data_IF_914696569526
#
_entry.id   IF_914696569526
#
_cell.length_a   1.000
_cell.length_b   1.000
_cell.length_c   1.000
_cell.angle_alpha   90.00
_cell.angle_beta   90.00
_cell.angle_gamma   90.00
#
_symmetry.space_group_name_H-M   'P 1'
#
loop_
_entity.id
_entity.type
_entity.pdbx_description
1 polymer ?
#
# COMPACT_ATOMS: atom_id res chain seq x y z
N UNK A 1 32.83 14.99 -16.11
CA UNK A 1 32.08 15.37 -15.17
C UNK A 1 33.00 15.52 -13.42
N UNK A 2 32.39 16.50 -13.14
CA UNK A 2 32.99 16.60 -11.29
C UNK A 2 32.26 16.19 -10.82
N UNK A 3 31.91 15.33 -9.60
CA UNK A 3 30.85 15.02 -8.85
C UNK A 3 31.60 16.01 -7.82
N UNK A 4 30.60 17.25 -7.38
CA UNK A 4 30.51 17.89 -6.43
C UNK A 4 29.79 17.51 -5.28
N UNK A 5 30.13 17.35 -3.41
CA UNK A 5 29.26 16.79 -2.58
C UNK A 5 29.37 18.27 -2.23
N UNK A 6 28.23 18.57 -1.07
CA UNK A 6 27.58 19.46 0.05
C UNK A 6 28.73 19.41 1.02
N UNK A 7 29.34 20.53 0.98
CA UNK A 7 30.12 20.70 2.44
C UNK A 7 29.47 20.27 3.62
N UNK A 8 30.41 19.51 4.57
CA UNK A 8 29.68 19.09 5.51
C UNK A 8 30.36 19.99 6.90
N UNK A 9 28.83 20.40 7.59
CA UNK A 9 28.82 21.73 8.53
C UNK A 9 29.67 21.55 9.77
N UNK A 10 29.77 20.23 10.31
CA UNK A 10 30.93 20.29 11.00
C UNK A 10 32.19 19.42 10.76
N UNK A 11 33.65 20.52 11.34
CA UNK A 11 35.22 19.75 10.92
C UNK A 11 35.04 18.10 11.49
N UNK A 12 35.63 17.49 10.22
CA UNK A 12 35.63 15.88 10.89
C UNK A 12 34.95 15.36 10.51
N UNK A 13 33.69 15.40 10.25
CA UNK A 13 32.67 14.48 9.49
C UNK A 13 32.35 14.39 8.17
N UNK A 14 32.53 13.67 8.06
CA UNK A 14 32.63 12.98 6.16
C UNK A 14 30.85 12.29 5.99
N UNK A 15 30.27 13.36 5.64
CA UNK A 15 28.89 12.77 5.04
C UNK A 15 28.99 12.46 3.59
N UNK A 16 28.99 11.25 3.22
CA UNK A 16 29.06 10.60 2.05
C UNK A 16 27.82 10.23 1.40
N UNK A 17 27.10 10.52 0.28
CA UNK A 17 25.76 9.86 0.05
C UNK A 17 25.28 8.38 -0.07
N UNK A 18 24.88 8.01 0.19
CA UNK A 18 24.50 6.44 0.25
C UNK A 18 25.12 5.47 -0.89
N UNK A 19 24.86 6.15 -1.88
CA UNK A 19 25.29 5.46 -3.26
C UNK A 19 26.90 5.54 -3.36
N UNK A 20 27.61 6.30 -2.49
CA UNK A 20 28.75 6.00 -2.74
C UNK A 20 29.37 4.95 -1.38
N UNK A 21 29.28 5.12 -0.37
CA UNK A 21 28.86 4.19 0.60
C UNK A 21 29.29 3.03 0.50
N UNK A 22 30.73 2.46 0.68
CA UNK A 22 31.11 0.95 0.05
C UNK A 22 30.53 0.32 1.12
N UNK A 23 29.71 -0.97 0.63
CA UNK A 23 29.32 -2.34 0.79
C UNK A 23 29.35 -2.52 2.53
N UNK A 24 28.63 -2.08 3.35
CA UNK A 24 28.73 -2.98 4.75
C UNK A 24 27.68 -3.84 5.39
N UNK A 25 27.74 -5.28 5.86
CA UNK A 25 26.85 -6.15 6.12
C UNK A 25 26.16 -5.46 7.21
N UNK A 26 26.11 -4.84 8.32
CA UNK A 26 25.89 -4.49 9.46
C UNK A 26 24.47 -3.53 9.33
N UNK A 27 25.54 -2.59 8.05
CA UNK A 27 24.13 -1.53 7.69
C UNK A 27 23.32 -1.96 6.89
N UNK A 28 23.56 -3.29 6.03
CA UNK A 28 22.46 -3.95 5.34
C UNK A 28 21.43 -4.24 5.94
N UNK A 29 22.05 -5.18 7.12
CA UNK A 29 20.92 -5.53 7.98
C UNK A 29 20.07 -4.63 8.78
N UNK A 30 20.52 -3.65 9.17
CA UNK A 30 19.90 -2.42 9.73
C UNK A 30 18.90 -2.14 8.70
N UNK A 31 19.09 -1.49 7.24
CA UNK A 31 18.07 -1.59 6.65
C UNK A 31 17.31 -2.38 6.18
N UNK A 32 17.27 -3.86 6.02
CA UNK A 32 16.24 -4.76 5.99
C UNK A 32 15.51 -4.42 6.78
N UNK A 33 15.80 -4.83 8.16
CA UNK A 33 14.74 -4.74 9.53
C UNK A 33 14.02 -3.01 9.18
N UNK A 34 14.74 -1.57 9.06
CA UNK A 34 13.94 -0.60 8.62
C UNK A 34 12.82 -0.88 7.98
N UNK A 35 13.02 -1.66 6.76
CA UNK A 35 11.81 -1.89 6.08
C UNK A 35 10.90 -2.58 6.60
N UNK A 36 11.31 -3.76 7.39
CA UNK A 36 10.39 -5.05 7.79
C UNK A 36 9.33 -4.13 8.77
N UNK A 37 9.87 -3.18 9.78
CA UNK A 37 9.28 -2.31 10.20
C UNK A 37 8.53 -1.22 9.41
N UNK A 38 8.40 -1.05 7.90
CA UNK A 38 7.54 0.07 7.52
C UNK A 38 6.52 -0.98 6.96
N UNK A 39 7.24 -2.68 6.58
CA UNK A 39 5.28 -3.49 6.71
C UNK A 39 4.59 -4.12 7.51
N UNK A 40 5.38 -3.61 8.80
CA UNK A 40 4.21 -4.18 10.29
C UNK A 40 4.95 -4.69 11.00
N UNK A 41 4.50 -4.51 12.60
CA UNK A 41 5.03 -5.37 13.50
C UNK A 41 5.43 -6.54 13.50
N UNK A 42 4.93 -7.32 13.28
CA UNK A 42 4.77 -8.93 13.08
C UNK A 42 6.19 -9.36 11.95
N UNK A 43 6.00 -8.62 10.57
CA UNK A 43 6.86 -8.80 9.68
C UNK A 43 8.36 -8.68 10.66
N UNK A 44 8.31 -7.43 11.28
CA UNK A 44 9.59 -6.75 12.30
C UNK A 44 10.09 -7.93 13.07
N UNK A 45 9.23 -8.54 13.97
CA UNK A 45 9.52 -9.16 14.80
C UNK A 45 9.96 -10.61 14.59
N UNK A 46 9.47 -11.15 13.32
CA UNK A 46 9.76 -12.67 12.32
C UNK A 46 10.99 -12.42 11.69
N UNK A 47 11.48 -10.90 11.25
CA UNK A 47 13.01 -10.62 10.73
C UNK A 47 13.97 -10.67 11.41
N UNK A 48 13.70 -10.03 13.04
CA UNK A 48 14.39 -9.57 14.06
C UNK A 48 14.89 -11.38 14.56
N UNK A 49 13.98 -12.05 14.97
CA UNK A 49 14.36 -13.13 15.19
C UNK A 49 14.51 -13.91 14.44
N UNK A 50 14.79 -14.27 13.40
CA UNK A 50 15.30 -15.09 12.00
C UNK A 50 17.14 -14.27 12.04
N UNK A 51 16.87 -13.25 12.39
CA UNK A 51 18.43 -12.57 11.94
C UNK A 51 19.16 -12.80 14.18
N UNK A 52 18.27 -13.05 15.16
CA UNK A 52 19.15 -13.49 16.02
C UNK A 52 19.50 -14.96 15.79
N UNK A 53 18.55 -15.91 15.02
CA UNK A 53 18.91 -17.17 15.10
C UNK A 53 19.89 -17.58 13.67
N UNK A 54 20.47 -16.83 12.57
CA UNK A 54 20.88 -17.23 11.64
C UNK A 54 21.83 -16.09 11.40
N UNK A 55 22.10 -15.23 12.21
CA UNK A 55 22.88 -14.08 11.93
C UNK A 55 22.70 -13.62 10.53
N UNK A 56 24.21 -13.22 9.62
CA UNK A 56 24.38 -12.45 8.71
C UNK A 56 23.73 -13.76 7.81
N UNK A 57 23.98 -15.07 7.55
CA UNK A 57 24.03 -15.92 6.45
C UNK A 57 22.04 -15.80 6.39
N UNK A 58 21.20 -15.75 7.49
CA UNK A 58 19.93 -15.35 7.35
C UNK A 58 19.50 -14.20 6.00
N UNK A 59 20.51 -13.44 5.80
CA UNK A 59 19.97 -11.89 5.17
C UNK A 59 19.20 -12.58 4.01
N UNK A 60 19.43 -13.25 3.22
CA UNK A 60 18.52 -13.64 1.93
C UNK A 60 17.23 -13.41 2.42
N UNK A 61 17.15 -14.63 3.29
CA UNK A 61 15.24 -14.81 4.15
C UNK A 61 15.05 -13.96 4.29
N UNK A 62 15.73 -12.47 4.77
CA UNK A 62 15.07 -11.56 4.88
C UNK A 62 14.68 -10.63 4.33
N UNK A 63 15.98 -10.14 3.19
CA UNK A 63 15.58 -9.78 1.98
C UNK A 63 14.46 -10.78 0.87
N UNK A 64 14.40 -11.85 0.96
CA UNK A 64 12.97 -12.35 0.52
C UNK A 64 11.55 -12.25 1.08
N UNK A 65 11.86 -11.74 2.36
CA UNK A 65 10.28 -11.42 2.95
C UNK A 65 10.00 -10.08 2.76
N UNK A 66 11.29 -9.34 3.25
CA UNK A 66 10.87 -7.43 2.71
C UNK A 66 10.55 -7.34 1.47
N UNK A 67 10.95 -8.12 0.75
CA UNK A 67 10.75 -7.66 -0.89
C UNK A 67 9.23 -8.35 -1.66
N UNK A 68 8.31 -9.12 -0.54
CA UNK A 68 6.99 -9.48 -0.51
C UNK A 68 6.28 -8.03 -1.04
N UNK A 69 6.93 -7.43 -0.08
CA UNK A 69 5.79 -5.89 -0.23
C UNK A 69 5.83 -4.74 -1.58
N UNK A 70 6.50 -5.64 -2.41
CA UNK A 70 6.74 -5.15 -3.75
C UNK A 70 5.44 -5.47 -4.57
N UNK A 71 5.26 -6.63 -4.29
CA UNK A 71 4.06 -7.44 -4.75
C UNK A 71 2.63 -7.55 -4.11
N UNK A 72 2.69 -7.76 -2.88
CA UNK A 72 1.81 -7.73 -2.01
C UNK A 72 1.14 -6.39 -0.99
N UNK A 73 0.27 -6.38 -0.50
CA UNK A 73 -0.28 -5.22 0.40
C UNK A 73 0.55 -5.83 2.10
N UNK A 74 0.76 -4.78 2.40
CA UNK A 74 1.98 -5.07 4.12
C UNK A 74 0.96 -5.70 4.62
N UNK A 75 -0.71 -4.99 4.95
CA UNK A 75 -1.43 -5.78 5.64
C UNK A 75 -1.63 -6.99 5.53
N UNK A 76 -1.51 -8.04 4.42
CA UNK A 76 -1.51 -9.11 4.14
C UNK A 76 -0.29 -9.63 4.76
N UNK A 77 1.04 -9.24 4.22
CA UNK A 77 2.18 -9.86 4.81
C UNK A 77 2.35 -10.12 6.54
N UNK A 78 1.80 -8.91 6.82
CA UNK A 78 1.73 -8.99 8.21
C UNK A 78 1.54 -9.69 8.34
N UNK A 79 0.35 -10.07 8.50
CA UNK A 79 -1.03 -11.27 8.71
C UNK A 79 -0.06 -12.62 8.55
N UNK A 80 0.19 -12.66 7.40
CA UNK A 80 1.21 -14.05 6.69
C UNK A 80 2.37 -14.29 7.67
N UNK A 81 3.05 -12.42 8.37
CA UNK A 81 4.12 -13.10 9.15
C UNK A 81 3.73 -13.60 10.73
N UNK A 82 2.66 -12.93 11.19
CA UNK A 82 1.88 -13.60 12.16
C UNK A 82 1.62 -15.04 12.30
N UNK A 83 1.08 -15.91 11.67
CA UNK A 83 0.89 -17.36 11.03
C UNK A 83 2.12 -18.08 11.12
N UNK A 84 2.70 -17.56 10.43
CA UNK A 84 3.98 -18.18 10.33
C UNK A 84 4.54 -18.07 11.44
N UNK A 85 4.54 -16.95 12.17
CA UNK A 85 5.63 -17.48 13.72
C UNK A 85 4.50 -17.85 14.80
N UNK A 86 2.88 -18.22 14.62
CA UNK A 86 2.03 -19.36 15.37
C UNK A 86 2.49 -21.23 14.98
N UNK A 87 3.02 -21.02 13.70
CA UNK A 87 3.21 -22.82 13.30
C UNK A 87 4.94 -22.71 13.49
N UNK A 88 5.37 -21.69 13.99
CA UNK A 88 7.03 -22.02 14.04
C UNK A 88 7.61 -22.25 13.00
N UNK A 89 7.40 -22.09 11.35
CA UNK A 89 8.01 -22.21 10.31
C UNK A 89 8.66 -20.47 9.79
N UNK A 90 9.31 -20.60 10.13
CA UNK A 90 10.15 -18.79 9.80
C UNK A 90 10.85 -18.91 7.96
N UNK A 91 10.37 -19.81 7.09
CA UNK A 91 11.29 -19.64 6.26
C UNK A 91 10.68 -18.95 5.24
N UNK A 92 11.38 -18.31 4.27
CA UNK A 92 10.56 -17.65 3.05
C UNK A 92 9.58 -17.96 2.34
N UNK A 93 9.83 -19.38 1.77
CA UNK A 93 8.90 -20.17 0.93
C UNK A 93 7.79 -20.44 1.76
N UNK A 94 7.56 -20.13 3.02
CA UNK A 94 6.38 -21.15 3.69
C UNK A 94 5.51 -19.54 4.16
N UNK A 95 6.71 -18.51 4.15
CA UNK A 95 5.82 -16.80 4.08
C UNK A 95 4.73 -16.29 3.16
N UNK A 96 5.68 -16.72 2.14
CA UNK A 96 5.32 -16.82 0.35
C UNK A 96 4.19 -17.10 0.52
N UNK A 97 3.91 -18.81 0.49
CA UNK A 97 3.03 -19.78 0.11
C UNK A 97 1.55 -18.99 1.26
N UNK A 98 1.86 -18.19 2.57
CA UNK A 98 0.60 -17.85 3.29
C UNK A 98 0.33 -16.69 3.00
N UNK A 99 1.20 -16.10 2.32
CA UNK A 99 0.73 -14.47 1.93
C UNK A 99 -0.31 -14.65 0.68
N UNK A 100 0.09 -15.79 -0.24
CA UNK A 100 -0.42 -16.18 -1.49
C UNK A 100 -1.56 -16.30 -1.24
N UNK A 101 -2.10 -17.11 -0.30
CA UNK A 101 -3.30 -18.00 0.14
C UNK A 101 -4.25 -16.72 0.50
N UNK A 102 -3.47 -15.77 1.62
CA UNK A 102 -4.38 -14.75 2.14
C UNK A 102 -4.73 -13.65 1.42
N UNK A 103 -4.02 -13.54 0.18
CA UNK A 103 -4.72 -12.95 -1.30
C UNK A 103 -5.80 -13.46 -1.55
N UNK A 104 -5.29 -14.94 -2.04
CA UNK A 104 -6.85 -15.60 -2.84
C UNK A 104 -7.53 -15.67 -1.71
N UNK A 105 -7.86 -16.19 -0.60
CA UNK A 105 -9.22 -15.58 -0.16
C UNK A 105 -9.56 -14.30 0.64
N UNK A 106 -8.95 -13.24 0.30
CA UNK A 106 -9.31 -12.19 0.22
C UNK A 106 -10.34 -11.64 -0.69
N UNK A 107 -9.62 -11.84 -1.91
CA UNK A 107 -10.31 -11.99 -3.58
C UNK A 107 -11.52 -12.68 -3.40
N UNK A 108 -11.66 -13.89 -3.13
CA UNK A 108 -12.34 -15.05 -3.31
C UNK A 108 -13.74 -14.27 -2.20
N UNK A 109 -13.37 -13.65 -1.22
CA UNK A 109 -14.45 -13.12 -0.24
C UNK A 109 -15.14 -11.86 -1.00
N UNK A 110 -14.65 -10.90 -1.65
CA UNK A 110 -14.84 -9.63 -2.23
C UNK A 110 -15.51 -10.08 -3.51
N UNK A 111 -15.17 -11.42 -4.13
CA UNK A 111 -16.10 -11.70 -5.07
C UNK A 111 -17.73 -12.67 -4.98
N UNK A 112 -17.28 -13.21 -3.50
CA UNK A 112 -18.83 -13.51 -2.77
C UNK A 112 -19.78 -12.50 -2.35
N UNK A 113 -19.00 -11.69 -1.73
CA UNK A 113 -19.55 -10.37 -1.14
C UNK A 113 -20.20 -9.42 -2.41
N UNK A 114 -19.60 -9.58 -4.04
CA UNK A 114 -20.10 -8.87 -5.09
C UNK A 114 -21.52 -10.20 -5.78
N UNK A 115 -22.94 -9.33 -5.82
CA UNK A 115 -23.67 -10.13 -5.86
C UNK A 115 -23.57 -10.78 -7.06
N UNK A 116 -23.75 -12.04 -7.10
CA UNK A 116 -23.49 -12.88 -8.54
C UNK A 116 -25.02 -12.19 -9.12
N UNK A 117 -24.69 -11.93 -10.43
CA UNK A 117 -25.81 -11.70 -10.81
C UNK A 117 -26.93 -12.58 -11.84
N UNK A 118 -27.07 -13.44 -10.92
CA UNK A 118 -28.33 -14.30 -10.62
C UNK A 118 -30.11 -13.89 -10.94
N UNK A 119 -30.13 -13.55 -12.27
CA UNK A 119 -31.43 -13.30 -12.17
C UNK A 119 -32.01 -11.84 -11.20
N UNK A 120 -31.90 -10.94 -11.38
CA UNK A 120 -32.41 -9.78 -11.09
C UNK A 120 -32.18 -8.85 -12.08
N UNK A 121 -32.86 -8.06 -13.18
CA UNK A 121 -31.91 -6.51 -13.82
C UNK A 121 -31.96 -5.75 -12.03
N UNK A 122 -31.25 -5.78 -11.49
CA UNK A 122 -31.36 -4.88 -10.60
C UNK A 122 -30.76 -3.30 -11.71
N UNK A 123 -32.14 -2.78 -12.65
CA UNK A 123 -31.93 -1.75 -13.48
C UNK A 123 -31.54 -1.20 -12.18
N UNK A 124 -30.35 0.15 -13.17
CA UNK A 124 -29.56 1.15 -12.29
C UNK A 124 -30.97 2.12 -11.82
N UNK A 125 -31.68 1.89 -10.95
CA UNK A 125 -32.19 2.55 -10.11
C UNK A 125 -32.06 4.25 -9.93
N UNK A 126 -31.89 5.22 -10.37
CA UNK A 126 -31.47 6.52 -9.79
C UNK A 126 -32.66 7.16 -9.14
N UNK A 127 -33.10 6.05 -8.17
CA UNK A 127 -34.17 6.57 -6.87
C UNK A 127 -33.66 5.68 -5.62
N UNK A 128 -32.88 6.36 -5.10
CA UNK A 128 -32.44 6.31 -3.30
C UNK A 128 -32.97 7.45 -2.52
N UNK A 129 -33.48 7.45 -1.37
CA UNK A 129 -33.59 8.21 -0.49
C UNK A 129 -32.01 9.04 -0.21
N UNK A 130 -31.30 9.16 -0.75
CA UNK A 130 -30.07 10.13 -1.01
C UNK A 130 -30.38 10.90 -2.21
N UNK A 131 -30.48 9.86 -3.44
CA UNK A 131 -30.82 10.65 -4.35
C UNK A 131 -31.82 11.27 -4.61
N UNK A 132 -31.18 12.44 -4.89
CA UNK A 132 -32.12 14.04 -5.45
C UNK A 132 -32.79 13.55 -6.68
N UNK A 133 -34.31 13.98 -7.27
CA UNK A 133 -34.67 13.73 -8.70
C UNK A 133 -33.61 14.57 -9.43
N UNK A 134 -33.75 14.53 -10.79
CA UNK A 134 -33.56 14.81 -11.65
C UNK A 134 -33.96 16.19 -12.30
N UNK A 135 -35.61 16.58 -11.81
CA UNK A 135 -36.25 17.49 -12.07
C UNK A 135 -35.80 18.99 -10.86
N UNK A 136 -34.98 18.60 -9.64
CA UNK A 136 -34.31 19.90 -8.88
C UNK A 136 -33.41 20.95 -9.51
N UNK A 137 -32.61 19.64 -10.53
CA UNK A 137 -31.60 20.71 -10.89
C UNK A 137 -32.17 21.22 -12.61
N UNK A 138 -33.25 20.74 -13.14
CA UNK A 138 -34.02 21.33 -14.47
C UNK A 138 -34.28 22.98 -13.76
N UNK A 139 -35.20 22.93 -12.86
CA UNK A 139 -35.50 24.42 -12.38
C UNK A 139 -34.59 25.36 -12.42
N UNK A 140 -33.13 25.10 -11.91
CA UNK A 140 -31.97 25.99 -11.67
C UNK A 140 -31.38 26.25 -13.18
N UNK A 141 -31.28 25.25 -14.14
CA UNK A 141 -31.20 25.91 -15.75
C UNK A 141 -32.52 26.71 -15.96
N UNK A 142 -33.47 26.52 -16.05
CA UNK A 142 -34.78 27.48 -16.32
C UNK A 142 -34.55 28.65 -15.61
N UNK A 143 -34.58 28.82 -14.69
CA UNK A 143 -34.15 30.24 -13.74
C UNK A 143 -32.89 30.99 -14.13
N UNK A 144 -31.47 29.86 -14.55
CA UNK A 144 -30.50 30.93 -15.34
C UNK A 144 -30.72 31.00 -16.81
N UNK A 145 -31.55 30.25 -17.65
CA UNK A 145 -31.83 30.54 -19.00
C UNK A 145 -33.15 31.88 -19.49
N UNK A 146 -33.67 31.77 -18.14
CA UNK A 146 -34.86 32.97 -18.09
C UNK A 146 -34.24 34.33 -17.67
N UNK A 147 -32.78 34.58 -16.15
CA UNK A 147 -32.60 35.37 -16.12
C UNK A 147 -31.43 36.22 -17.26
N UNK A 148 -30.82 35.05 -18.03
CA UNK A 148 -30.01 35.46 -19.34
C UNK A 148 -30.59 36.42 -20.01
N UNK A 149 -31.74 35.95 -20.27
CA UNK A 149 -33.00 36.62 -21.39
C UNK A 149 -33.97 37.74 -21.12
N UNK A 150 -33.60 38.00 -19.61
CA UNK A 150 -34.16 39.01 -19.06
C UNK A 150 -33.31 40.16 -18.88
N UNK A 151 -31.76 39.81 -18.85
CA UNK A 151 -30.17 40.60 -18.89
C UNK A 151 -30.07 41.29 -20.22
N UNK A 152 -30.83 40.19 -21.29
CA UNK A 152 -30.32 40.60 -22.53
C UNK A 152 -31.84 41.99 -23.37
N UNK A 153 -32.74 41.73 -22.81
CA UNK A 153 -33.96 42.80 -22.99
C UNK A 153 -34.04 43.74 -22.42
N UNK A 154 -32.62 44.54 -21.24
CA UNK A 154 -32.66 45.37 -20.52
C UNK A 154 -30.99 46.12 -21.10
N UNK A 155 -30.46 45.51 -22.45
CA UNK A 155 -29.52 46.41 -22.82
C UNK A 155 -29.68 46.98 -24.50
N UNK A 156 -31.15 46.59 -24.75
CA UNK A 156 -31.29 47.80 -26.03
C UNK A 156 -31.73 48.64 -25.58
#
# INVERSE_FOLDING_TARGET
>A
MLRTHTRVERPGTVVLPLAERVFNPSRETRFILSQARAIGPQAARLCEMLFAIKGRVGQRTLWGIVNLARRYPHRIIDAACAAAMEQGVHIYGHVKALTERLVADALAALDADSPTPLASPSTLTQQHALIRSADKYGDLFDHVATATQSSESTQS
#
